data_IF_630042127124
#
_entry.id   IF_630042127124
#
_cell.length_a   1.000
_cell.length_b   1.000
_cell.length_c   1.000
_cell.angle_alpha   90.00
_cell.angle_beta   90.00
_cell.angle_gamma   90.00
#
_symmetry.space_group_name_H-M   'P 1'
#
loop_
_entity.id
_entity.type
_entity.pdbx_description
1 polymer ?
#
# COMPACT_ATOMS: atom_id res chain seq x y z
N UNK A 1 11.00 -6.53 3.90
CA UNK A 1 12.31 -6.82 3.71
C UNK A 1 12.73 -6.15 1.64
N UNK A 2 11.86 -6.09 0.98
CA UNK A 2 11.85 -5.96 -0.32
C UNK A 2 12.08 -4.57 -0.89
N UNK A 3 11.08 -4.25 -0.35
CA UNK A 3 11.38 -2.15 -0.62
C UNK A 3 12.37 -1.55 0.25
N UNK A 4 12.73 -1.86 1.41
CA UNK A 4 13.88 -1.87 2.02
C UNK A 4 15.02 -2.10 0.79
N UNK A 5 15.28 -3.06 0.30
CA UNK A 5 16.11 -2.98 -0.89
C UNK A 5 16.07 -2.19 -1.83
N UNK A 6 14.80 -2.13 -2.80
CA UNK A 6 14.06 -1.09 -3.30
C UNK A 6 14.82 0.27 -3.31
N UNK A 7 14.64 1.13 -1.91
CA UNK A 7 14.90 2.28 -1.83
C UNK A 7 16.44 2.13 -1.33
N UNK A 8 17.13 1.39 -1.25
CA UNK A 8 18.81 1.11 -1.42
C UNK A 8 19.37 1.40 -2.63
N UNK A 9 18.70 0.59 -3.52
CA UNK A 9 19.05 0.55 -5.16
C UNK A 9 19.09 2.16 -5.52
N UNK A 10 17.59 2.30 -5.56
CA UNK A 10 17.22 3.57 -6.34
C UNK A 10 17.80 4.82 -5.49
N UNK A 11 18.35 4.80 -4.35
CA UNK A 11 19.35 5.67 -3.63
C UNK A 11 21.08 5.60 -4.59
N UNK A 12 21.31 4.17 -4.87
CA UNK A 12 22.42 4.55 -5.24
C UNK A 12 22.84 4.58 -7.12
N UNK A 13 21.24 4.24 -6.75
CA UNK A 13 21.18 4.51 -8.78
C UNK A 13 21.49 6.63 -8.83
N UNK A 14 20.28 6.98 -8.23
CA UNK A 14 20.49 8.78 -8.05
C UNK A 14 21.89 8.83 -7.77
N UNK A 15 22.50 8.81 -6.59
CA UNK A 15 23.59 9.01 -6.42
C UNK A 15 24.97 8.57 -7.07
N UNK A 16 24.34 7.88 -7.95
CA UNK A 16 25.20 7.71 -9.38
C UNK A 16 24.98 8.92 -10.10
N UNK A 17 23.87 9.01 -10.98
CA UNK A 17 23.72 10.15 -11.56
C UNK A 17 24.07 11.38 -10.98
N UNK A 18 23.86 11.93 -9.79
CA UNK A 18 24.56 13.01 -9.26
C UNK A 18 25.95 13.08 -9.26
N UNK A 19 26.90 12.38 -9.25
CA UNK A 19 28.45 11.89 -9.80
C UNK A 19 28.64 12.63 -11.18
N UNK A 20 27.55 12.94 -12.11
CA UNK A 20 27.70 13.26 -12.97
C UNK A 20 28.42 14.96 -13.40
N UNK A 21 28.33 15.26 -14.36
CA UNK A 21 29.34 16.69 -14.53
C UNK A 21 27.94 17.71 -14.50
N UNK A 22 27.05 17.32 -15.21
CA UNK A 22 26.10 18.73 -14.98
C UNK A 22 24.95 18.29 -14.09
N UNK A 23 24.52 19.67 -13.49
CA UNK A 23 23.74 20.00 -12.61
C UNK A 23 22.50 19.46 -12.57
N UNK A 24 21.84 18.57 -11.49
CA UNK A 24 20.91 18.33 -11.45
C UNK A 24 19.86 19.02 -11.36
N UNK A 25 18.44 19.00 -12.21
CA UNK A 25 17.40 20.52 -11.97
C UNK A 25 16.10 19.71 -11.98
N UNK A 26 15.86 18.65 -12.28
CA UNK A 26 14.55 18.08 -12.66
C UNK A 26 14.38 16.64 -11.82
N UNK A 27 13.11 16.46 -11.12
CA UNK A 27 13.28 15.22 -10.51
C UNK A 27 13.08 13.84 -11.48
N UNK A 28 12.65 13.99 -13.14
CA UNK A 28 13.08 13.15 -14.35
C UNK A 28 14.39 13.04 -14.46
N UNK A 29 15.08 13.63 -14.27
CA UNK A 29 17.12 13.17 -14.14
C UNK A 29 17.25 12.02 -13.27
N UNK A 30 16.49 11.79 -12.36
CA UNK A 30 17.13 10.87 -11.35
C UNK A 30 16.36 9.91 -10.90
N UNK A 31 14.77 10.18 -10.99
CA UNK A 31 14.14 9.07 -10.96
C UNK A 31 13.33 8.63 -11.82
N UNK A 32 12.24 7.27 -12.59
CA UNK A 32 11.36 7.17 -13.67
C UNK A 32 10.26 8.09 -13.38
N UNK A 33 9.10 7.98 -14.53
CA UNK A 33 8.22 9.04 -13.94
C UNK A 33 7.42 7.96 -12.77
N UNK A 34 6.13 8.74 -12.46
CA UNK A 34 5.47 8.17 -11.31
C UNK A 34 4.88 7.11 -11.69
N UNK A 35 4.48 6.64 -12.70
CA UNK A 35 3.64 5.25 -12.98
C UNK A 35 4.69 4.12 -12.92
N UNK A 36 5.99 4.23 -13.81
CA UNK A 36 7.04 3.44 -13.72
C UNK A 36 7.93 3.64 -12.01
N UNK A 37 7.38 4.28 -11.50
CA UNK A 37 8.18 4.72 -9.88
C UNK A 37 7.68 3.42 -9.49
N UNK A 38 5.82 3.96 -9.51
CA UNK A 38 4.70 3.16 -8.75
C UNK A 38 5.05 1.68 -9.01
N UNK A 39 4.95 1.09 -10.06
CA UNK A 39 5.43 -0.28 -10.11
C UNK A 39 6.35 -1.26 -9.98
N UNK A 40 7.36 0.16 -10.00
CA UNK A 40 8.75 -0.37 -8.74
C UNK A 40 8.66 -1.07 -7.91
N UNK A 41 7.99 -0.45 -7.14
CA UNK A 41 7.72 -0.48 -5.79
C UNK A 41 6.56 -1.85 -5.48
N UNK A 42 5.43 -1.51 -6.51
CA UNK A 42 4.37 -3.33 -6.56
C UNK A 42 5.37 -4.05 -6.89
N UNK A 43 5.90 -4.62 -8.06
CA UNK A 43 6.14 -5.62 -8.46
C UNK A 43 7.36 -5.92 -7.09
N UNK A 44 8.09 -5.34 -6.83
CA UNK A 44 8.82 -5.62 -5.33
C UNK A 44 8.04 -6.49 -4.52
N UNK A 45 7.08 -6.20 -4.17
CA UNK A 45 6.29 -6.83 -2.78
C UNK A 45 4.93 -7.35 -3.64
N UNK A 46 4.53 -7.81 -4.84
CA UNK A 46 4.06 -8.74 -5.75
C UNK A 46 3.71 -10.15 -5.08
N UNK A 47 4.56 -10.81 -5.07
CA UNK A 47 4.04 -12.22 -3.81
C UNK A 47 3.77 -12.03 -2.77
N UNK A 48 4.07 -10.99 -1.66
CA UNK A 48 3.48 -10.59 -0.47
C UNK A 48 2.20 -10.45 -0.60
N UNK A 49 1.85 -9.89 -1.23
CA UNK A 49 0.28 -9.04 -1.56
C UNK A 49 -0.15 -10.51 -2.40
N UNK A 50 0.06 -11.29 -2.86
CA UNK A 50 -0.87 -12.40 -3.48
C UNK A 50 -0.83 -13.37 -2.29
N UNK A 51 0.32 -13.75 -1.24
CA UNK A 51 -0.16 -14.46 -0.37
C UNK A 51 -1.16 -13.90 0.43
N UNK A 52 -0.82 -12.66 1.22
CA UNK A 52 -2.13 -11.98 1.69
C UNK A 52 -3.28 -12.04 1.67
N UNK A 53 -3.48 -11.69 -0.04
CA UNK A 53 -4.96 -11.52 -0.84
C UNK A 53 -5.52 -13.33 -0.50
N UNK A 54 -4.94 -14.31 -1.15
CA UNK A 54 -4.96 -16.01 -0.59
C UNK A 54 -5.26 -16.27 0.66
N UNK A 55 -4.54 -15.84 1.63
CA UNK A 55 -4.96 -15.63 2.73
C UNK A 55 -6.24 -15.13 3.41
N UNK A 56 -6.66 -13.90 3.01
CA UNK A 56 -7.78 -13.17 3.13
C UNK A 56 -9.13 -14.22 2.48
N UNK A 57 -8.46 -14.73 1.09
CA UNK A 57 -9.40 -15.62 0.14
C UNK A 57 -9.94 -16.94 1.18
N UNK A 58 -8.85 -17.52 1.61
CA UNK A 58 -9.32 -18.52 2.54
C UNK A 58 -9.72 -18.37 3.92
N UNK A 59 -9.52 -17.15 4.53
CA UNK A 59 -10.39 -16.58 5.52
C UNK A 59 -12.24 -16.71 5.54
N UNK A 60 -12.54 -17.08 4.44
CA UNK A 60 -14.33 -16.54 4.29
C UNK A 60 -14.83 -17.27 3.72
N UNK A 61 -13.74 -18.74 3.11
CA UNK A 61 -14.65 -19.97 2.61
C UNK A 61 -14.40 -21.01 3.24
N UNK A 62 -15.20 -21.81 3.32
CA UNK A 62 -15.31 -23.12 3.88
C UNK A 62 -14.50 -24.22 2.91
N UNK A 63 -13.79 -25.20 3.51
CA UNK A 63 -13.06 -25.57 3.31
C UNK A 63 -13.51 -27.06 1.99
N UNK A 64 -14.85 -26.89 1.73
CA UNK A 64 -16.02 -27.58 0.75
C UNK A 64 -15.83 -27.09 -1.09
N UNK A 65 -16.15 -25.50 -0.41
CA UNK A 65 -16.45 -24.72 -1.40
C UNK A 65 -15.67 -24.12 -2.71
N UNK A 66 -15.30 -24.28 -3.78
CA UNK A 66 -15.02 -23.83 -5.05
C UNK A 66 -14.48 -22.63 -4.80
N UNK A 67 -12.96 -22.08 -4.84
CA UNK A 67 -12.74 -20.75 -4.60
C UNK A 67 -13.08 -19.91 -5.54
N UNK A 68 -13.83 -19.12 -5.65
CA UNK A 68 -13.80 -18.07 -7.45
C UNK A 68 -12.00 -17.69 -7.59
N UNK A 69 -11.92 -17.49 -8.65
CA UNK A 69 -10.39 -17.09 -9.10
C UNK A 69 -10.44 -16.15 -9.08
N UNK A 70 -9.57 -15.79 -7.72
CA UNK A 70 -8.76 -14.51 -7.62
C UNK A 70 -7.66 -13.84 -8.84
N UNK A 71 -8.94 -13.00 -9.07
CA UNK A 71 -7.52 -11.94 -10.21
C UNK A 71 -6.89 -11.22 -9.82
N UNK A 72 -5.64 -11.01 -10.17
CA UNK A 72 -4.27 -10.40 -9.68
C UNK A 72 -4.86 -8.65 -9.86
N UNK A 73 -5.28 -8.09 -11.22
CA UNK A 73 -5.69 -6.79 -11.51
C UNK A 73 -6.43 -6.32 -10.29
N UNK A 74 -7.89 -6.77 -10.11
CA UNK A 74 -8.44 -6.33 -9.30
C UNK A 74 -8.66 -6.28 -7.20
N UNK A 75 -7.28 -7.12 -7.12
CA UNK A 75 -7.20 -7.38 -6.15
C UNK A 75 -6.30 -6.72 -5.40
N UNK A 76 -4.88 -6.50 -6.28
CA UNK A 76 -3.96 -5.45 -5.72
C UNK A 76 -4.33 -3.94 -5.84
N UNK A 77 -4.61 -3.37 -6.89
CA UNK A 77 -5.49 -2.33 -7.61
C UNK A 77 -5.27 -1.15 -5.99
N UNK A 78 -6.32 -1.47 -5.07
CA UNK A 78 -6.05 -0.54 -3.84
C UNK A 78 -4.72 -0.94 -3.11
N UNK A 79 -3.71 -2.54 -3.19
CA UNK A 79 -2.96 -2.14 -2.52
C UNK A 79 -1.83 -1.26 -3.14
N UNK A 80 -1.54 -1.34 -4.54
CA UNK A 80 -1.05 -0.49 -5.68
C UNK A 80 -1.12 1.00 -5.14
N UNK A 81 -2.46 1.55 -5.48
CA UNK A 81 -2.71 2.47 -4.85
C UNK A 81 -2.22 3.03 -3.62
N UNK A 82 -2.31 2.65 -2.43
CA UNK A 82 -2.21 2.46 -1.13
C UNK A 82 0.09 3.21 -1.09
N UNK A 83 0.51 2.16 -2.23
CA UNK A 83 2.15 2.38 -2.03
C UNK A 83 2.11 3.95 -2.97
N UNK A 84 1.33 3.92 -3.84
CA UNK A 84 1.43 5.38 -4.89
C UNK A 84 1.49 6.79 -3.91
N UNK A 85 0.42 6.08 -3.16
CA UNK A 85 -0.32 7.48 -2.37
C UNK A 85 0.57 7.74 -0.91
N UNK A 86 0.72 6.58 0.02
CA UNK A 86 1.77 6.57 0.82
C UNK A 86 3.18 6.37 1.22
N UNK A 87 4.01 6.17 0.09
CA UNK A 87 5.48 5.89 -0.25
C UNK A 87 6.02 6.55 -1.48
N UNK A 88 5.02 6.07 -2.74
CA UNK A 88 6.20 6.71 -3.54
C UNK A 88 6.25 8.35 -3.85
N UNK A 89 4.22 8.76 -3.77
CA UNK A 89 4.60 10.40 -3.99
C UNK A 89 5.12 10.88 -2.98
N UNK A 90 4.59 10.95 -1.35
CA UNK A 90 5.72 11.35 -0.97
C UNK A 90 7.29 11.65 -0.44
N UNK A 91 7.64 10.64 -1.31
CA UNK A 91 9.22 10.61 -1.82
C UNK A 91 9.75 11.39 -2.72
N UNK A 92 8.88 11.26 -3.75
CA UNK A 92 9.01 12.43 -5.29
C UNK A 92 9.01 13.85 -4.82
N UNK A 93 8.16 13.96 -3.94
CA UNK A 93 7.55 15.36 -3.36
C UNK A 93 9.09 15.64 -2.68
N UNK A 94 9.84 14.77 -1.29
CA UNK A 94 10.71 15.56 -1.05
C UNK A 94 11.65 15.24 -1.80
N UNK A 95 12.24 14.34 -2.81
CA UNK A 95 12.96 14.58 -3.96
C UNK A 95 13.12 15.68 -4.00
N UNK A 96 12.13 16.19 -4.95
CA UNK A 96 11.80 17.43 -5.72
C UNK A 96 12.21 18.56 -4.87
N UNK A 97 11.85 18.71 -3.60
CA UNK A 97 11.93 19.52 -2.48
C UNK A 97 13.50 20.14 -2.17
N UNK A 98 14.28 18.30 -2.31
CA UNK A 98 16.03 18.47 -2.07
C UNK A 98 16.50 19.35 -3.38
N UNK A 99 15.96 18.66 -4.37
CA UNK A 99 16.14 19.54 -6.28
C UNK A 99 16.85 21.26 -5.90
N UNK A 100 15.69 21.49 -5.52
CA UNK A 100 15.06 23.12 -5.14
C UNK A 100 15.64 23.57 -4.22
N UNK A 101 16.36 22.65 -2.91
CA UNK A 101 17.32 23.39 -2.00
C UNK A 101 18.69 23.33 -2.50
N UNK A 102 19.28 22.56 -3.08
CA UNK A 102 20.54 21.88 -3.63
C UNK A 102 20.50 23.16 -4.73
N UNK A 103 20.00 23.85 -5.79
CA UNK A 103 19.96 24.81 -6.71
C UNK A 103 20.90 24.37 -7.44
N UNK A 104 21.19 23.15 -8.19
CA UNK A 104 22.26 22.71 -8.94
C UNK A 104 23.68 22.44 -8.11
N UNK A 105 23.53 22.51 -6.89
CA UNK A 105 24.85 21.41 -6.12
C UNK A 105 24.70 20.30 -6.10
N UNK A 106 25.26 19.15 -7.04
CA UNK A 106 25.11 18.22 -6.84
C UNK A 106 25.50 17.52 -5.69
N UNK A 107 26.49 18.00 -4.75
CA UNK A 107 26.90 17.26 -4.01
C UNK A 107 26.26 17.60 -2.62
N UNK A 108 25.63 18.88 -2.71
CA UNK A 108 24.42 18.88 -1.43
C UNK A 108 22.78 18.17 -1.98
N UNK A 109 22.75 18.12 -2.81
CA UNK A 109 21.84 17.07 -3.31
C UNK A 109 21.76 15.90 -3.05
N UNK A 110 23.49 15.30 -3.50
CA UNK A 110 23.49 14.00 -2.77
C UNK A 110 23.43 13.61 -0.97
N UNK A 111 23.78 14.98 -0.49
CA UNK A 111 23.77 14.93 1.43
C UNK A 111 22.52 14.65 1.49
N UNK A 112 21.29 15.72 0.85
CA UNK A 112 19.86 15.54 1.22
C UNK A 112 18.97 14.44 0.77
N UNK A 113 19.24 13.59 -0.33
CA UNK A 113 19.18 12.40 -0.88
C UNK A 113 19.59 11.43 0.05
N UNK A 114 20.59 11.36 0.97
CA UNK A 114 20.68 10.44 1.37
C UNK A 114 20.30 10.22 3.22
N UNK A 115 19.68 11.69 3.37
CA UNK A 115 18.79 11.68 4.42
C UNK A 115 16.99 11.24 3.97
N UNK A 116 17.11 11.88 3.13
CA UNK A 116 15.21 11.26 2.30
C UNK A 116 15.42 9.71 2.67
N UNK A 117 16.13 9.29 1.72
CA UNK A 117 16.19 7.45 1.76
C UNK A 117 16.46 7.23 3.17
N UNK A 118 17.27 7.66 3.78
CA UNK A 118 17.42 7.33 5.13
C UNK A 118 15.91 7.27 6.40
N UNK A 119 15.61 8.41 5.94
CA UNK A 119 13.96 8.61 6.45
C UNK A 119 13.26 7.34 6.09
N UNK A 120 13.10 7.34 4.72
CA UNK A 120 12.11 6.12 4.00
C UNK A 120 12.63 4.84 4.83
N UNK A 121 14.02 4.40 4.81
CA UNK A 121 13.73 3.30 5.08
C UNK A 121 14.01 2.43 6.57
N UNK A 122 13.93 3.93 7.65
CA UNK A 122 14.05 3.70 8.76
C UNK A 122 12.86 3.80 9.60
N UNK A 123 12.01 4.62 8.80
CA UNK A 123 10.38 5.53 9.44
C UNK A 123 9.32 4.91 9.14
N UNK A 124 9.37 5.44 7.85
CA UNK A 124 7.93 5.37 6.79
C UNK A 124 7.61 3.82 6.51
N UNK A 125 8.74 3.27 6.02
CA UNK A 125 8.62 2.10 5.03
C UNK A 125 7.87 0.84 5.91
N UNK A 126 7.90 1.07 7.08
CA UNK A 126 7.67 -0.46 7.95
C UNK A 126 6.17 -0.05 8.55
N UNK A 127 6.04 0.89 8.45
CA UNK A 127 4.53 1.47 9.28
C UNK A 127 3.56 1.37 8.07
N UNK A 128 3.94 1.65 6.76
CA UNK A 128 3.24 1.56 5.04
C UNK A 128 2.88 0.43 4.81
N UNK A 129 3.78 -0.66 5.13
CA UNK A 129 4.22 -1.83 4.76
C UNK A 129 2.72 -2.58 5.45
N UNK A 130 2.64 -2.99 6.36
CA UNK A 130 0.92 -3.33 7.45
C UNK A 130 -0.17 -3.17 6.53
N UNK A 131 -0.15 -1.65 6.52
CA UNK A 131 -1.64 -1.18 6.06
C UNK A 131 -1.97 -1.60 4.35
N UNK A 132 -0.76 -1.41 3.53
CA UNK A 132 -0.86 -2.18 2.51
C UNK A 132 -1.25 -3.98 2.37
N UNK A 133 -0.35 -4.66 3.06
CA UNK A 133 -0.83 -6.21 2.94
C UNK A 133 -1.87 -6.57 3.79
N UNK A 134 -2.85 -5.57 4.49
CA UNK A 134 -4.00 -5.32 4.81
C UNK A 134 -5.37 -5.54 4.24
N UNK A 135 -5.02 -4.16 3.08
CA UNK A 135 -5.50 -3.94 2.29
C UNK A 135 -5.94 -5.21 0.96
N UNK A 136 -4.53 -5.48 1.25
CA UNK A 136 -4.24 -7.52 -0.25
C UNK A 136 -4.97 -8.30 0.60
N UNK A 137 -5.28 -8.10 2.19
CA UNK A 137 -6.20 -9.23 2.44
C UNK A 137 -7.31 -9.20 2.89
N UNK A 138 -7.81 -7.77 3.11
CA UNK A 138 -9.25 -7.51 2.76
C UNK A 138 -9.69 -7.60 1.86
N UNK A 139 -9.18 -7.02 0.33
CA UNK A 139 -9.93 -7.72 -0.97
C UNK A 139 -9.54 -9.09 -1.54
N UNK A 140 -8.72 -9.27 -1.02
CA UNK A 140 -9.08 -11.03 -1.52
C UNK A 140 -9.51 -11.48 -0.30
N UNK A 141 -10.17 -11.14 0.44
CA UNK A 141 -11.36 -12.06 1.44
C UNK A 141 -12.47 -11.55 0.80
N UNK A 142 -12.74 -10.37 0.19
CA UNK A 142 -13.82 -9.66 -0.18
C UNK A 142 -14.27 -10.41 -1.66
N UNK A 143 -13.33 -10.75 -2.61
CA UNK A 143 -13.01 -11.25 -4.26
C UNK A 143 -13.63 -13.20 -4.15
N UNK A 144 -13.42 -13.41 -2.89
CA UNK A 144 -13.54 -14.71 -2.88
C UNK A 144 -15.28 -14.94 -2.03
N UNK A 145 -15.95 -14.14 -1.58
CA UNK A 145 -17.19 -13.83 -1.61
C UNK A 145 -18.20 -14.40 -2.61
N UNK A 146 -18.82 -15.11 -2.97
CA UNK A 146 -19.86 -14.91 -3.78
C UNK A 146 -21.06 -13.65 -3.57
N UNK A 147 -21.79 -13.81 -5.04
CA UNK A 147 -22.53 -12.86 -5.25
C UNK A 147 -23.56 -12.62 -4.38
N UNK A 148 -23.54 -11.64 -3.62
CA UNK A 148 -24.96 -11.61 -3.23
C UNK A 148 -24.70 -12.47 -1.41
N UNK A 149 -23.41 -12.41 -0.94
CA UNK A 149 -22.88 -13.01 0.09
C UNK A 149 -23.21 -11.60 1.14
N UNK A 150 -23.78 -11.92 2.38
CA UNK A 150 -23.88 -10.78 3.35
C UNK A 150 -22.66 -10.95 4.11
N UNK A 151 -22.37 -9.45 4.71
CA UNK A 151 -20.98 -9.46 5.82
C UNK A 151 -21.47 -8.71 6.48
N UNK A 152 -20.54 -8.90 7.85
CA UNK A 152 -20.42 -7.64 8.66
C UNK A 152 -18.87 -7.50 8.66
N UNK A 153 -19.16 -6.27 9.42
CA UNK A 153 -17.72 -5.22 9.77
C UNK A 153 -17.20 -6.22 10.82
N UNK A 154 -16.34 -6.45 11.10
CA UNK A 154 -16.09 -6.83 12.64
C UNK A 154 -14.25 -5.56 13.05
N UNK A 155 -14.51 -5.09 14.46
CA UNK A 155 -13.66 -4.03 14.76
C UNK A 155 -12.07 -5.33 15.31
N UNK A 156 -11.04 -5.27 15.67
CA UNK A 156 -10.25 -5.92 16.10
C UNK A 156 -10.50 -5.16 17.48
N UNK A 157 -10.94 -5.83 18.54
CA UNK A 157 -10.78 -5.37 20.27
C UNK A 157 -9.59 -5.23 20.21
N UNK A 158 -8.56 -6.09 19.75
CA UNK A 158 -7.49 -5.29 20.66
C UNK A 158 -6.41 -4.32 19.48
N UNK A 159 -7.14 -4.11 18.34
CA UNK A 159 -6.53 -2.42 17.68
C UNK A 159 -6.69 -1.60 18.30
N UNK A 160 -6.31 0.03 17.25
CA UNK A 160 -6.66 0.62 17.18
C UNK A 160 -7.98 1.14 17.10
N UNK A 161 -8.72 1.86 18.54
CA UNK A 161 -9.52 2.58 17.94
C UNK A 161 -9.82 3.25 16.37
N UNK A 162 -11.08 2.94 16.19
CA UNK A 162 -11.29 3.64 14.56
C UNK A 162 -13.00 3.68 14.54
N UNK A 163 -13.35 4.82 14.49
CA UNK A 163 -14.42 5.69 14.56
C UNK A 163 -15.25 4.89 13.26
N UNK A 164 -14.74 4.92 11.69
CA UNK A 164 -15.31 4.33 10.67
C UNK A 164 -15.62 2.50 10.81
N UNK A 165 -14.56 1.88 11.21
CA UNK A 165 -14.77 0.80 11.73
C UNK A 165 -16.02 0.40 12.84
N UNK A 166 -16.45 1.04 13.47
CA UNK A 166 -17.40 1.26 15.01
C UNK A 166 -18.46 1.58 13.95
N UNK A 167 -18.73 1.91 13.18
CA UNK A 167 -19.85 2.80 12.13
C UNK A 167 -20.24 2.00 11.32
N UNK A 168 -19.38 1.31 10.77
CA UNK A 168 -19.69 0.21 9.51
C UNK A 168 -19.78 -1.06 10.56
N UNK A 169 -19.57 -1.27 11.54
CA UNK A 169 -19.69 -2.65 12.28
C UNK A 169 -21.68 -2.29 13.03
N UNK A 170 -22.00 -1.15 13.20
CA UNK A 170 -22.92 -0.70 13.44
C UNK A 170 -24.49 -0.72 12.31
N UNK A 171 -23.81 -0.78 11.24
CA UNK A 171 -24.39 -0.96 9.93
C UNK A 171 -25.18 -2.56 10.08
N UNK A 172 -24.79 -3.27 10.49
CA UNK A 172 -24.29 -4.86 10.84
C UNK A 172 -24.32 -5.61 9.51
N UNK A 173 -25.44 -6.14 8.37
CA UNK A 173 -25.30 -7.15 7.39
C UNK A 173 -25.51 -6.43 6.52
N UNK A 174 -24.83 -6.14 5.55
CA UNK A 174 -24.67 -5.19 3.87
C UNK A 174 -24.09 -6.66 2.98
N UNK A 175 -24.21 -6.25 1.89
CA UNK A 175 -23.87 -7.27 0.73
C UNK A 175 -22.45 -7.19 0.10
N UNK A 176 -22.06 -8.00 -0.05
CA UNK A 176 -20.63 -8.05 -0.38
C UNK A 176 -20.28 -7.27 -1.54
N UNK A 177 -19.18 -6.15 -1.28
CA UNK A 177 -18.96 -5.00 -2.34
C UNK A 177 -19.48 -3.70 -2.24
N UNK A 178 -21.22 -3.68 -1.24
CA UNK A 178 -21.80 -2.62 -1.10
C UNK A 178 -21.35 -1.70 -0.37
N UNK A 179 -21.54 -0.51 -0.26
CA UNK A 179 -20.80 0.76 0.50
C UNK A 179 -21.44 0.08 2.23
N UNK A 180 -20.58 0.04 2.89
CA UNK A 180 -21.19 0.56 4.34
C UNK A 180 -21.32 1.96 4.84
N UNK A 181 -21.86 2.50 5.68
CA UNK A 181 -22.25 3.51 5.76
C UNK A 181 -21.26 4.78 5.78
N UNK A 182 -19.52 4.34 5.86
CA UNK A 182 -18.72 5.50 5.71
C UNK A 182 -18.23 5.43 4.39
N UNK A 183 -18.91 4.58 3.86
CA UNK A 183 -18.47 4.54 2.23
C UNK A 183 -17.97 3.34 1.51
N UNK A 184 -16.76 2.63 2.60
CA UNK A 184 -16.20 1.46 2.16
C UNK A 184 -17.03 0.71 1.73
N UNK A 185 -16.45 -0.27 0.92
CA UNK A 185 -16.57 -1.78 0.73
C UNK A 185 -16.09 -2.56 1.03
N UNK A 186 -15.03 -2.29 1.41
CA UNK A 186 -13.93 -3.26 1.89
C UNK A 186 -12.99 -2.90 3.00
N UNK A 187 -12.58 -3.99 4.09
CA UNK A 187 -11.79 -3.63 5.09
C UNK A 187 -10.26 -3.76 4.90
N UNK A 188 -9.15 -2.59 5.30
CA UNK A 188 -9.41 -2.13 6.42
C UNK A 188 -9.81 -0.56 6.16
N UNK A 189 -11.03 -0.33 6.78
CA UNK A 189 -11.47 1.35 6.71
C UNK A 189 -9.81 2.52 6.18
N UNK A 190 -9.06 2.65 7.12
CA UNK A 190 -7.96 3.50 6.77
C UNK A 190 -6.17 2.83 7.20
N UNK A 191 -5.51 3.32 6.93
CA UNK A 191 -4.07 3.03 7.59
C UNK A 191 -3.66 3.09 8.90
N UNK A 192 -3.70 1.89 9.86
CA UNK A 192 -3.30 1.63 10.89
C UNK A 192 -4.75 0.97 11.69
N UNK A 193 -5.34 0.67 10.77
CA UNK A 193 -6.85 0.40 11.46
C UNK A 193 -6.58 -1.27 11.16
N UNK A 194 -7.23 -2.27 11.85
CA UNK A 194 -7.08 -3.34 11.90
C UNK A 194 -8.06 -4.44 11.44
N UNK A 195 -9.67 -3.76 11.27
CA UNK A 195 -10.85 -4.33 11.07
C UNK A 195 -10.65 -5.15 9.78
N UNK A 196 -12.13 -6.06 9.82
CA UNK A 196 -12.12 -7.08 8.71
C UNK A 196 -13.24 -6.95 8.38
N UNK A 197 -13.71 -7.81 7.08
CA UNK A 197 -15.11 -8.17 6.83
C UNK A 197 -15.05 -9.72 7.10
N UNK A 198 -16.61 -9.86 7.55
CA UNK A 198 -16.98 -11.58 7.88
C UNK A 198 -17.65 -11.92 7.35
N UNK A 199 -18.03 -13.41 6.70
CA UNK A 199 -19.42 -13.27 6.38
C UNK A 199 -20.69 -14.14 7.23
N UNK A 200 -21.58 -13.62 7.05
CA UNK A 200 -22.87 -13.47 7.91
C UNK A 200 -23.46 -14.89 8.02
N UNK A 201 -23.91 -16.02 8.86
CA UNK A 201 -24.02 -17.57 9.21
C UNK A 201 -22.89 -18.37 8.93
N UNK A 202 -21.82 -17.96 9.25
CA UNK A 202 -20.63 -18.97 10.33
C UNK A 202 -21.02 -19.30 11.66
#
# INVERSE_FOLDING_TARGET
KNLKRVLADEQNDVLQVLRGRPPVLSLAAIVPDSEEHNRRYADAISQELLQAAQAGAASVVDTDDQRPGVTEASTFAAAIDAIAVSIVEPLRDRLDRAIGVADGDNDELASLTRTVYREWKTIRIDAQLDHVVRLAFGHGALAALRAGTRVCWAVDPNGPACPDAEDNALAGAVRAGEPFPTEHTCAPAHEGCRCMLLPVGR
#
